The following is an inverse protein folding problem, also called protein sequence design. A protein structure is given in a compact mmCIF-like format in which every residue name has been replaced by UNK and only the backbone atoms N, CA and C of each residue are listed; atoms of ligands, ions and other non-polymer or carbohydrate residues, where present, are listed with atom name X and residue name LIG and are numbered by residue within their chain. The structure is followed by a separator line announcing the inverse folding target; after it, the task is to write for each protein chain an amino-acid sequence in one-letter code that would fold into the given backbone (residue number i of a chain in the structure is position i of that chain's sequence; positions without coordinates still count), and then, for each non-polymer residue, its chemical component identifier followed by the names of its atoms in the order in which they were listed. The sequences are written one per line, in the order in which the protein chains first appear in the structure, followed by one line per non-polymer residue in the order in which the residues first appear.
data_IF_120552810719
#
_entry.id   IF_120552810719
#
_cell.length_a   1.000
_cell.length_b   1.000
_cell.length_c   1.000
_cell.angle_alpha   90.00
_cell.angle_beta   90.00
_cell.angle_gamma   90.00
#
_symmetry.space_group_name_H-M   'P 1'
#
loop_
_entity.id
_entity.type
_entity.pdbx_description
1 polymer ?
#
# COMPACT_ATOMS: atom_id res chain seq x y z
N UNK A 1 -23.06 20.41 -28.94
CA UNK A 1 -23.42 20.46 -27.73
C UNK A 1 -22.16 20.73 -26.43
N UNK A 2 -23.04 22.15 -25.76
CA UNK A 2 -21.84 22.20 -24.43
C UNK A 2 -21.62 21.13 -23.82
N UNK A 3 -20.75 20.54 -22.97
CA UNK A 3 -20.63 20.12 -22.01
C UNK A 3 -18.85 19.70 -21.16
N UNK A 4 -19.33 19.95 -19.66
CA UNK A 4 -18.00 19.86 -18.94
C UNK A 4 -18.16 18.24 -18.72
N UNK A 5 -17.07 17.45 -18.69
CA UNK A 5 -16.44 16.05 -18.09
C UNK A 5 -15.46 16.28 -17.19
N UNK A 6 -15.48 15.30 -16.53
CA UNK A 6 -15.31 15.57 -14.65
C UNK A 6 -14.42 13.59 -14.83
N UNK A 7 -12.87 13.75 -14.72
CA UNK A 7 -12.38 12.35 -14.69
C UNK A 7 -12.10 12.23 -13.58
N UNK A 8 -11.92 10.75 -13.51
CA UNK A 8 -10.76 10.11 -12.57
C UNK A 8 -9.91 10.50 -12.58
N UNK A 9 -8.91 10.64 -11.00
CA UNK A 9 -7.69 10.50 -10.67
C UNK A 9 -7.41 9.63 -10.57
N UNK A 10 -6.00 9.55 -11.79
CA UNK A 10 -5.34 8.37 -11.53
C UNK A 10 -4.36 7.89 -10.25
N UNK A 11 -4.23 8.82 -9.46
CA UNK A 11 -3.68 8.51 -8.28
C UNK A 11 -4.16 7.60 -6.98
N UNK A 12 -5.60 6.87 -7.19
CA UNK A 12 -5.95 6.22 -6.36
C UNK A 12 -5.48 4.71 -7.54
N UNK A 13 -5.23 4.69 -8.32
CA UNK A 13 -4.64 3.52 -8.88
C UNK A 13 -3.59 3.04 -8.73
N UNK A 14 -2.82 4.31 -8.63
CA UNK A 14 -1.13 3.99 -8.28
C UNK A 14 -1.03 3.89 -6.74
N UNK A 15 -1.74 4.12 -5.66
CA UNK A 15 -1.75 3.98 -5.17
C UNK A 15 -2.40 2.43 -4.52
N UNK A 16 -3.21 1.90 -5.16
CA UNK A 16 -3.40 0.59 -5.11
C UNK A 16 -2.30 -0.22 -5.25
N UNK A 17 -1.82 -0.10 -6.53
CA UNK A 17 -0.33 -0.96 -6.97
C UNK A 17 0.74 -0.66 -5.72
N UNK A 18 0.70 0.91 -5.01
CA UNK A 18 1.91 0.83 -4.75
C UNK A 18 1.74 -0.07 -2.97
N UNK A 19 0.61 0.09 -2.97
CA UNK A 19 0.14 -1.09 -1.41
C UNK A 19 0.11 -2.36 -1.94
N UNK A 20 -0.10 -2.55 -2.77
CA UNK A 20 -0.17 -4.29 -3.03
C UNK A 20 1.50 -4.93 -3.62
N UNK A 21 2.37 -3.84 -4.25
CA UNK A 21 3.72 -4.34 -5.27
C UNK A 21 4.67 -4.70 -3.85
N UNK A 22 4.79 -4.18 -2.55
CA UNK A 22 5.76 -4.55 -1.32
C UNK A 22 5.60 -6.27 -1.05
N UNK A 23 3.91 -6.53 -1.11
CA UNK A 23 3.71 -8.12 -0.49
C UNK A 23 3.95 -9.22 -1.94
N UNK A 24 3.69 -8.76 -2.81
CA UNK A 24 3.90 -9.46 -4.65
C UNK A 24 4.97 -9.71 -4.13
N UNK A 25 6.57 -8.63 -3.97
CA UNK A 25 7.67 -8.94 -3.96
C UNK A 25 8.05 -9.70 -3.11
N UNK A 26 8.11 -9.62 -2.11
CA UNK A 26 8.52 -9.98 -0.55
C UNK A 26 7.89 -11.20 -1.04
N UNK A 27 6.34 -12.04 -1.82
CA UNK A 27 6.14 -13.45 -1.47
C UNK A 27 6.86 -14.32 -2.71
N UNK A 28 7.59 -13.53 -3.23
CA UNK A 28 7.96 -14.19 -5.02
C UNK A 28 9.28 -14.49 -4.15
N UNK A 29 9.83 -13.47 -3.65
CA UNK A 29 11.06 -13.60 -3.04
C UNK A 29 10.60 -14.79 -1.66
N UNK A 30 9.89 -15.01 -0.95
CA UNK A 30 9.81 -15.89 -0.05
C UNK A 30 9.18 -17.30 -0.56
N UNK A 31 8.54 -17.41 -1.80
CA UNK A 31 8.80 -18.38 -2.77
C UNK A 31 10.10 -19.49 -3.16
N UNK A 32 11.04 -19.03 -3.48
CA UNK A 32 12.40 -19.10 -3.99
C UNK A 32 12.81 -20.09 -2.90
N UNK A 33 12.57 -19.61 -1.69
CA UNK A 33 13.53 -20.83 -0.79
C UNK A 33 12.21 -21.54 0.11
N UNK A 34 10.88 -21.69 -0.71
CA UNK A 34 10.44 -22.55 0.03
C UNK A 34 10.24 -24.07 -1.04
N UNK A 35 10.00 -24.90 0.08
CA UNK A 35 9.97 -26.66 -0.29
C UNK A 35 9.12 -26.78 -1.07
N UNK A 36 8.89 -27.43 -2.39
CA UNK A 36 7.37 -27.35 -3.17
C UNK A 36 6.48 -28.42 -2.40
N UNK A 37 5.28 -27.88 -2.48
CA UNK A 37 4.50 -28.69 -1.58
C UNK A 37 3.77 -28.34 -0.48
N UNK A 38 4.74 -27.57 0.10
CA UNK A 38 4.68 -27.22 1.69
C UNK A 38 3.42 -26.33 1.66
N UNK A 39 3.00 -26.49 3.22
CA UNK A 39 2.14 -25.29 3.45
C UNK A 39 2.17 -23.67 3.55
N UNK A 40 3.78 -23.26 3.58
CA UNK A 40 4.43 -21.95 3.00
C UNK A 40 4.07 -21.81 1.84
N UNK A 41 4.43 -22.63 0.59
CA UNK A 41 4.65 -22.60 -0.82
C UNK A 41 2.97 -22.19 -0.89
N UNK A 42 2.23 -23.07 -0.75
CA UNK A 42 0.72 -22.49 -0.99
C UNK A 42 0.46 -21.31 -0.45
N UNK A 43 0.66 -21.02 0.87
CA UNK A 43 0.43 -19.47 1.35
C UNK A 43 1.39 -18.65 0.77
N UNK A 44 2.34 -18.28 0.44
CA UNK A 44 3.29 -17.72 -0.15
C UNK A 44 1.96 -17.73 -2.10
N UNK A 45 1.74 -18.64 -2.37
CA UNK A 45 0.58 -18.48 -4.03
C UNK A 45 -0.29 -18.05 -3.58
N UNK A 46 -1.12 -17.98 -2.87
CA UNK A 46 -2.43 -17.19 -2.36
C UNK A 46 -2.27 -15.97 -2.36
N UNK A 47 -0.84 -15.66 -1.60
CA UNK A 47 -0.94 -14.23 -1.05
C UNK A 47 -0.71 -13.37 -2.20
N UNK A 48 0.23 -13.45 -3.17
CA UNK A 48 0.73 -13.44 -4.44
C UNK A 48 -0.38 -13.17 -5.61
N UNK A 49 -1.34 -14.60 -5.28
CA UNK A 49 -2.84 -14.26 -6.45
C UNK A 49 -3.33 -12.83 -5.88
N UNK A 50 -3.74 -12.94 -4.83
CA UNK A 50 -4.44 -11.86 -3.86
C UNK A 50 -3.89 -10.63 -4.46
N UNK A 51 -2.96 -10.13 -4.05
CA UNK A 51 -2.30 -8.82 -4.05
C UNK A 51 -1.76 -9.00 -5.55
N UNK A 52 -1.58 -9.51 -6.28
CA UNK A 52 -1.67 -9.65 -7.64
C UNK A 52 -2.63 -8.82 -8.44
N UNK A 53 -3.98 -9.82 -8.06
CA UNK A 53 -5.16 -8.95 -8.90
C UNK A 53 -5.66 -7.59 -8.17
N UNK A 54 -4.98 -7.44 -7.18
CA UNK A 54 -4.81 -5.82 -6.53
C UNK A 54 -3.95 -4.89 -7.23
N UNK A 55 -2.95 -5.73 -8.57
CA UNK A 55 -2.39 -4.41 -8.93
C UNK A 55 -3.03 -4.38 -10.34
N UNK A 56 -3.52 -5.53 -10.82
CA UNK A 56 -4.37 -5.26 -11.80
C UNK A 56 -5.80 -4.38 -11.72
N UNK A 57 -5.87 -4.65 -10.63
CA UNK A 57 -7.43 -3.76 -10.08
C UNK A 57 -6.44 -2.37 -10.20
N UNK A 58 -5.46 -1.83 -9.62
CA UNK A 58 -5.02 -0.53 -9.83
C UNK A 58 -4.75 -0.27 -11.45
N UNK A 59 -4.10 -0.81 -12.11
CA UNK A 59 -3.53 -0.54 -13.75
C UNK A 59 -4.90 -0.33 -14.46
N UNK A 60 -6.27 -1.22 -14.00
CA UNK A 60 -7.09 -1.02 -14.27
C UNK A 60 -7.78 0.50 -14.47
N UNK A 61 -7.64 1.12 -13.23
CA UNK A 61 -8.29 1.99 -12.58
C UNK A 61 -7.31 3.61 -12.87
N UNK A 62 -6.02 2.57 -12.93
CA UNK A 62 -5.16 4.04 -13.37
C UNK A 62 -5.24 4.29 -15.17
N UNK A 63 -5.72 3.49 -15.79
CA UNK A 63 -5.54 3.58 -17.39
C UNK A 63 -7.23 3.63 -17.21
N UNK A 64 -8.50 3.77 -16.69
CA UNK A 64 -9.60 4.01 -17.24
C UNK A 64 -9.98 5.42 -17.38
N UNK A 65 -9.57 6.18 -18.40
CA UNK A 65 -9.57 7.63 -18.86
C UNK A 65 -11.02 7.73 -19.12
N UNK A 66 -12.22 6.86 -18.55
CA UNK A 66 -13.68 7.64 -18.99
C UNK A 66 -14.28 8.55 -17.96
N UNK A 67 -14.85 9.79 -18.74
CA UNK A 67 -15.17 10.71 -17.41
C UNK A 67 -16.12 10.03 -16.83
N UNK A 68 -15.91 10.16 -15.41
CA UNK A 68 -17.54 9.50 -14.13
C UNK A 68 -18.72 10.84 -14.38
N UNK A 69 -18.10 11.79 -14.40
CA UNK A 69 -19.71 12.71 -14.16
C UNK A 69 -19.20 13.61 -15.64
N UNK A 70 -20.51 13.31 -16.24
CA UNK A 70 -20.84 14.63 -17.47
C UNK A 70 -21.52 15.45 -16.95
N UNK A 71 -21.33 16.66 -17.17
CA UNK A 71 -23.04 17.91 -17.29
C UNK A 71 -22.95 18.37 -18.69
N UNK A 72 -23.73 18.38 -18.83
CA UNK A 72 -24.35 19.45 -20.59
C UNK A 72 -25.42 20.31 -20.06
N UNK A 73 -25.94 20.93 -21.07
CA UNK A 73 -27.03 22.28 -21.17
C UNK A 73 -28.32 21.30 -20.63
N UNK A 74 -28.26 19.77 -20.70
CA UNK A 74 -29.79 19.15 -20.68
C UNK A 74 -29.86 18.56 -18.91
N UNK A 75 -28.68 18.13 -18.69
CA UNK A 75 -28.76 17.59 -17.46
C UNK A 75 -27.82 17.51 -16.91
N UNK A 76 -27.59 15.78 -16.27
CA UNK A 76 -26.18 15.57 -15.25
C UNK A 76 -26.20 14.02 -15.29
N UNK A 77 -25.02 13.14 -15.49
CA UNK A 77 -24.86 11.94 -16.00
C UNK A 77 -23.89 11.34 -14.69
N UNK A 78 -23.68 10.63 -14.15
CA UNK A 78 -22.76 9.62 -13.27
C UNK A 78 -22.99 8.66 -13.43
N UNK A 79 -21.75 7.95 -13.79
CA UNK A 79 -21.37 6.48 -14.18
C UNK A 79 -21.26 5.79 -13.16
N UNK A 80 -20.96 6.45 -11.62
CA UNK A 80 -21.36 5.41 -10.47
C UNK A 80 -22.82 4.92 -10.04
N UNK A 81 -23.81 6.26 -10.21
CA UNK A 81 -24.82 6.25 -9.44
C UNK A 81 -25.83 4.77 -10.20
N UNK A 82 -25.36 4.44 -11.90
CA UNK A 82 -25.99 3.71 -12.79
C UNK A 82 -27.63 3.62 -13.15
N UNK A 83 -28.01 5.38 -13.02
CA UNK A 83 -28.92 6.18 -13.39
C UNK A 83 -28.83 6.60 -14.82
N UNK A 84 -29.93 7.11 -15.68
CA UNK A 84 -30.01 7.67 -16.83
C UNK A 84 -29.36 9.25 -16.37
N UNK A 85 -29.47 10.19 -17.54
CA UNK A 85 -29.47 11.66 -17.39
C UNK A 85 -30.31 12.12 -16.17
N UNK A 86 -29.75 12.66 -15.67
CA UNK A 86 -30.66 13.68 -14.62
C UNK A 86 -30.82 14.82 -15.12
N UNK A 87 -32.30 15.40 -15.49
CA UNK A 87 -32.94 16.64 -16.36
C UNK A 87 -32.30 18.04 -15.00
N UNK A 88 -31.91 19.21 -15.51
CA UNK A 88 -32.09 19.96 -14.99
C UNK A 88 -33.22 20.61 -14.08
N UNK A 89 -34.20 20.14 -14.58
CA UNK A 89 -35.66 20.39 -14.62
C UNK A 89 -36.02 19.63 -13.32
N UNK A 90 -35.37 18.30 -12.91
CA UNK A 90 -35.74 17.54 -12.10
C UNK A 90 -35.11 17.80 -10.71
N UNK A 91 -34.14 18.50 -10.88
CA UNK A 91 -33.52 18.91 -9.56
C UNK A 91 -33.94 19.93 -8.91
N UNK A 92 -34.46 19.72 -7.64
CA UNK A 92 -34.76 20.90 -6.86
C UNK A 92 -33.58 21.65 -6.23
N UNK A 93 -32.73 20.72 -5.81
CA UNK A 93 -31.22 21.13 -5.44
C UNK A 93 -30.56 20.63 -4.58
N UNK A 94 -29.16 20.29 -4.57
CA UNK A 94 -27.92 19.54 -4.10
C UNK A 94 -27.49 20.42 -2.93
N UNK A 95 -26.69 19.38 -2.69
CA UNK A 95 -25.90 20.40 -1.12
C UNK A 95 -24.59 18.92 -0.90
N UNK A 96 -23.42 19.38 -0.33
CA UNK A 96 -22.80 18.48 -0.05
C UNK A 96 -22.48 17.76 1.40
N UNK A 97 -22.46 16.37 1.27
CA UNK A 97 -22.21 15.32 2.36
C UNK A 97 -20.77 14.22 2.11
N UNK A 98 -20.33 14.35 3.51
CA UNK A 98 -19.48 13.37 3.50
C UNK A 98 -19.43 12.82 4.44
N UNK A 99 -19.41 11.39 4.09
CA UNK A 99 -19.56 10.39 4.77
C UNK A 99 -18.27 9.35 5.02
N UNK A 100 -17.68 9.22 6.08
CA UNK A 100 -16.68 8.15 6.47
C UNK A 100 -15.03 8.79 5.22
N UNK A 101 -15.31 10.75 5.57
CA UNK A 101 -14.24 10.82 4.56
C UNK A 101 -14.27 10.72 2.74
N UNK A 102 -15.30 10.46 2.46
CA UNK A 102 -15.84 10.38 1.00
C UNK A 102 -16.69 11.47 1.32
N UNK A 103 -16.07 12.08 0.00
CA UNK A 103 -17.32 13.60 -0.39
C UNK A 103 -18.36 13.20 -1.52
N UNK A 104 -19.66 13.44 -0.87
CA UNK A 104 -20.49 13.28 -1.92
C UNK A 104 -21.48 14.82 -2.36
N UNK A 105 -22.24 15.05 -3.38
CA UNK A 105 -23.18 15.54 -3.46
C UNK A 105 -24.53 14.97 -3.70
N UNK A 106 -25.49 15.20 -2.58
CA UNK A 106 -26.63 14.90 -2.36
C UNK A 106 -27.64 15.55 -3.68
N UNK A 107 -28.31 14.64 -4.48
CA UNK A 107 -29.41 15.45 -5.50
C UNK A 107 -30.66 15.40 -4.76
N UNK A 108 -31.63 16.52 -4.17
CA UNK A 108 -32.49 16.10 -4.37
C UNK A 108 -33.64 16.75 -5.39
N UNK A 109 -34.43 15.63 -5.79
CA UNK A 109 -35.25 15.38 -7.06
C UNK A 109 -36.51 15.78 -6.70
N UNK A 110 -37.43 16.05 -7.94
CA UNK A 110 -38.83 16.36 -7.75
C UNK A 110 -39.34 14.82 -8.29
N UNK A 111 -40.69 14.74 -7.99
CA UNK A 111 -41.61 13.65 -7.88
C UNK A 111 -41.14 12.88 -9.06
N UNK A 112 -40.70 13.68 -10.62
CA UNK A 112 -40.89 13.37 -12.12
C UNK A 112 -39.88 12.60 -12.26
N UNK A 113 -39.17 12.32 -11.16
CA UNK A 113 -37.67 11.70 -11.81
C UNK A 113 -37.91 10.17 -10.98
N UNK A 114 -38.15 9.61 -11.75
CA UNK A 114 -38.02 7.49 -12.06
C UNK A 114 -36.61 6.86 -12.07
N UNK A 115 -36.39 6.77 -11.14
CA UNK A 115 -35.43 6.01 -10.42
C UNK A 115 -35.25 4.79 -11.51
N UNK A 116 -34.05 3.98 -12.52
CA UNK A 116 -34.18 3.10 -13.39
C UNK A 116 -34.05 1.69 -12.25
N UNK A 117 -32.54 1.95 -11.52
CA UNK A 117 -32.59 1.19 -10.19
C UNK A 117 -33.09 1.51 -8.79
N UNK A 118 -33.72 1.26 -8.33
CA UNK A 118 -34.56 1.19 -7.08
C UNK A 118 -33.37 1.09 -6.01
N UNK A 119 -32.77 1.67 -4.89
CA UNK A 119 -31.99 0.90 -3.98
C UNK A 119 -32.58 0.29 -3.33
N UNK A 120 -31.94 -0.77 -2.53
CA UNK A 120 -32.25 -1.56 -1.44
C UNK A 120 -32.82 -1.23 -0.91
N UNK A 121 -33.94 -1.69 -0.25
CA UNK A 121 -34.66 -1.00 0.94
C UNK A 121 -33.64 -0.97 2.47
N UNK A 122 -32.90 -2.00 2.39
CA UNK A 122 -31.95 -0.98 3.67
C UNK A 122 -31.00 -0.09 3.50
N UNK A 123 -30.47 0.20 2.29
CA UNK A 123 -29.46 1.48 1.91
C UNK A 123 -30.67 2.07 1.90
N UNK A 124 -31.58 2.27 1.50
CA UNK A 124 -32.77 3.94 1.58
C UNK A 124 -32.86 3.81 3.07
N UNK A 125 -32.86 2.82 4.09
CA UNK A 125 -32.84 3.52 5.68
C UNK A 125 -31.84 3.69 6.07
N UNK A 126 -30.71 2.99 5.51
CA UNK A 126 -29.57 3.55 6.15
C UNK A 126 -28.91 5.26 5.61
N UNK A 127 -29.53 5.56 4.54
CA UNK A 127 -29.57 6.95 3.67
C UNK A 127 -30.57 7.95 4.55
N UNK A 128 -31.45 7.60 4.67
CA UNK A 128 -32.29 8.22 5.80
C UNK A 128 -31.91 9.04 6.70
N UNK A 129 -31.40 7.73 7.56
CA UNK A 129 -30.39 8.05 9.09
C UNK A 129 -29.54 8.84 9.09
N UNK A 130 -28.15 8.81 7.71
CA UNK A 130 -27.54 9.81 7.69
C UNK A 130 -27.22 10.95 7.09
N UNK A 131 -28.80 11.15 6.49
CA UNK A 131 -28.80 12.58 5.92
C UNK A 131 -28.80 12.76 4.37
N UNK A 132 -28.55 11.46 3.57
CA UNK A 132 -28.39 11.21 2.49
C UNK A 132 -29.70 11.08 1.67
N UNK A 133 -29.55 11.63 0.01
CA UNK A 133 -30.45 11.39 -1.02
C UNK A 133 -30.56 9.82 -0.98
N UNK A 134 -31.32 9.40 -2.38
CA UNK A 134 -31.20 8.18 -2.85
C UNK A 134 -30.19 8.65 -4.16
N UNK A 135 -29.81 9.87 -4.33
CA UNK A 135 -29.17 9.85 -5.62
C UNK A 135 -28.01 10.95 -5.15
N UNK A 136 -26.73 10.71 -5.50
CA UNK A 136 -25.68 10.72 -4.65
C UNK A 136 -24.44 11.05 -5.58
N UNK A 137 -24.02 12.27 -5.89
CA UNK A 137 -22.65 12.09 -6.50
C UNK A 137 -21.26 11.74 -6.05
N UNK A 138 -20.88 10.49 -6.05
CA UNK A 138 -19.55 10.28 -5.39
C UNK A 138 -18.51 11.14 -5.90
N UNK A 139 -17.68 12.17 -5.60
CA UNK A 139 -16.47 12.79 -5.80
C UNK A 139 -15.24 12.21 -5.44
N UNK A 140 -15.22 10.76 -4.69
CA UNK A 140 -14.07 10.32 -4.31
C UNK A 140 -13.18 10.07 -5.03
N UNK A 141 -13.11 9.89 -6.43
CA UNK A 141 -12.31 9.67 -7.21
C UNK A 141 -11.88 11.28 -7.85
N UNK A 142 -12.75 12.27 -7.76
CA UNK A 142 -13.01 13.17 -9.02
C UNK A 142 -12.02 14.19 -8.19
N UNK A 143 -11.47 15.35 -8.61
CA UNK A 143 -10.46 16.31 -8.21
C UNK A 143 -11.48 17.44 -8.39
N UNK A 144 -11.74 17.58 -8.10
CA UNK A 144 -12.87 19.14 -7.53
C UNK A 144 -13.58 19.48 -6.22
N UNK A 145 -13.55 20.84 -6.27
CA UNK A 145 -14.03 21.31 -4.80
C UNK A 145 -15.48 21.22 -5.10
N UNK A 146 -15.94 20.15 -4.06
CA UNK A 146 -17.22 20.08 -3.52
C UNK A 146 -18.49 21.33 -3.30
N UNK A 147 -18.27 21.96 -2.51
CA UNK A 147 -18.96 23.39 -2.78
C UNK A 147 -18.68 23.99 -3.77
N UNK A 148 -17.65 24.49 -4.36
CA UNK A 148 -18.24 25.12 -6.23
C UNK A 148 -18.62 24.01 -6.90
N UNK A 149 -18.64 22.82 -7.05
CA UNK A 149 -19.70 22.07 -7.54
C UNK A 149 -20.95 22.26 -7.62
N UNK A 150 -21.14 21.85 -5.83
CA UNK A 150 -22.97 21.88 -5.56
C UNK A 150 -23.64 23.22 -6.19
N UNK A 151 -22.54 24.37 -6.04
CA UNK A 151 -23.70 25.84 -6.18
C UNK A 151 -23.46 25.83 -7.74
N UNK A 152 -22.54 25.29 -8.67
CA UNK A 152 -22.26 25.02 -10.10
C UNK A 152 -23.92 24.26 -10.04
N UNK A 153 -24.15 23.03 -9.97
CA UNK A 153 -25.26 22.27 -10.30
C UNK A 153 -26.38 23.08 -9.48
N UNK A 154 -26.78 23.90 -8.38
CA UNK A 154 -27.68 24.60 -8.10
C UNK A 154 -28.05 26.21 -8.90
N UNK A 155 -26.83 26.19 -9.08
CA UNK A 155 -27.39 27.39 -10.04
C UNK A 155 -27.56 26.67 -11.91
N UNK A 156 -26.97 25.55 -12.31
CA UNK A 156 -27.82 25.33 -13.54
C UNK A 156 -29.14 24.42 -13.41
N UNK A 157 -29.84 23.78 -12.46
CA UNK A 157 -31.12 23.67 -12.03
C UNK A 157 -32.09 25.04 -12.15
N UNK A 158 -31.63 26.02 -11.29
CA UNK A 158 -32.44 27.17 -11.76
C UNK A 158 -32.94 27.99 -13.23
N UNK A 159 -31.71 27.72 -14.10
CA UNK A 159 -31.47 28.51 -15.46
C UNK A 159 -32.17 27.88 -16.24
N UNK A 160 -32.47 28.57 -17.46
CA UNK A 160 -33.03 28.11 -18.70
C UNK A 160 -31.50 27.30 -19.73
N UNK A 161 -31.85 26.81 -20.85
CA UNK A 161 -31.12 26.17 -21.78
C UNK A 161 -30.28 27.08 -22.09
N UNK A 162 -30.32 28.39 -22.51
CA UNK A 162 -29.19 29.35 -23.05
C UNK A 162 -27.93 30.05 -21.94
N UNK A 163 -28.99 29.81 -20.79
CA UNK A 163 -27.99 30.75 -19.54
C UNK A 163 -27.35 29.34 -19.19
N UNK A 164 -27.95 28.16 -18.93
CA UNK A 164 -26.94 26.84 -18.93
C UNK A 164 -25.34 26.73 -19.78
N UNK A 165 -25.57 27.10 -21.21
CA UNK A 165 -24.61 27.00 -22.24
C UNK A 165 -23.61 27.69 -21.74
N UNK A 166 -24.21 29.19 -21.73
CA UNK A 166 -22.82 29.95 -20.90
C UNK A 166 -21.90 30.00 -19.70
N UNK A 167 -23.01 29.24 -18.66
CA UNK A 167 -22.39 29.10 -17.52
C UNK A 167 -21.37 27.69 -17.52
N UNK A 168 -21.88 26.77 -18.58
CA UNK A 168 -20.68 25.57 -18.57
C UNK A 168 -19.64 26.31 -19.57
N UNK A 169 -19.34 27.06 -20.49
CA UNK A 169 -19.13 27.38 -21.11
C UNK A 169 -17.91 28.36 -20.26
N UNK A 170 -17.95 28.94 -18.90
CA UNK A 170 -17.65 29.80 -18.38
C UNK A 170 -17.24 29.29 -16.72
N UNK A 171 -17.42 27.83 -16.83
CA UNK A 171 -16.86 26.88 -15.53
C UNK A 171 -15.38 26.70 -15.79
N UNK A 172 -14.68 27.23 -14.96
CA UNK A 172 -13.35 27.09 -14.61
C UNK A 172 -13.20 26.10 -13.55
N UNK A 173 -12.68 24.38 -14.13
CA UNK A 173 -12.22 23.88 -12.92
C UNK A 173 -11.03 24.15 -12.48
N UNK A 174 -10.97 24.82 -11.24
CA UNK A 174 -9.82 25.20 -10.77
C UNK A 174 -9.46 24.05 -10.19
N UNK A 175 -8.76 23.10 -11.23
CA UNK A 175 -8.64 21.52 -10.34
C UNK A 175 -8.03 21.87 -9.07
N UNK A 176 -7.77 20.80 -7.90
CA UNK A 176 -7.69 21.19 -6.58
C UNK A 176 -5.78 20.76 -7.20
N UNK A 177 -5.05 21.69 -7.24
CA UNK A 177 -3.81 21.65 -7.66
C UNK A 177 -2.82 20.38 -6.70
N UNK A 178 -2.52 19.51 -7.74
CA UNK A 178 -1.85 18.38 -7.44
C UNK A 178 -0.42 18.84 -6.72
N UNK A 179 -0.26 19.42 -5.28
CA UNK A 179 0.42 20.73 -5.10
C UNK A 179 1.82 19.54 -4.51
N UNK A 180 3.44 20.19 -5.44
CA UNK A 180 4.62 19.99 -4.88
C UNK A 180 4.35 19.36 -3.36
N UNK A 181 3.26 19.99 -2.74
CA UNK A 181 3.05 19.48 -1.50
C UNK A 181 2.84 17.99 -1.04
N UNK A 182 2.07 17.65 -1.86
CA UNK A 182 2.02 16.09 -1.87
C UNK A 182 3.10 15.01 -1.83
N UNK A 183 4.00 15.56 -3.20
CA UNK A 183 5.43 14.52 -3.17
C UNK A 183 6.24 14.65 -2.06
N UNK A 184 6.29 15.83 -1.46
CA UNK A 184 7.15 16.31 -0.29
C UNK A 184 6.93 15.71 1.15
N UNK A 185 4.93 15.25 1.08
CA UNK A 185 4.61 14.47 2.12
C UNK A 185 4.94 13.11 1.54
N UNK A 186 5.27 12.53 0.62
CA UNK A 186 5.38 11.05 0.35
C UNK A 186 7.11 11.07 0.60
N UNK A 187 7.81 11.97 0.12
CA UNK A 187 9.29 11.75 0.48
C UNK A 187 9.75 11.71 2.00
N UNK A 188 8.90 12.74 3.06
CA UNK A 188 8.96 12.50 4.33
C UNK A 188 8.21 11.42 4.81
N UNK A 189 7.18 10.60 4.55
CA UNK A 189 7.03 9.23 4.88
C UNK A 189 8.26 8.45 4.45
N UNK A 190 8.45 8.58 3.38
CA UNK A 190 9.63 7.54 3.40
C UNK A 190 10.92 7.72 4.51
N UNK A 191 11.54 8.76 4.31
CA UNK A 191 12.39 9.24 5.33
C UNK A 191 11.94 8.22 6.95
N UNK A 192 10.82 8.89 7.32
CA UNK A 192 10.18 8.29 8.38
C UNK A 192 10.42 6.87 8.79
N UNK A 193 10.21 6.25 7.59
CA UNK A 193 10.19 4.95 7.57
C UNK A 193 11.20 3.94 7.71
N UNK A 194 12.24 5.09 6.93
CA UNK A 194 13.52 4.52 6.82
C UNK A 194 14.49 4.64 8.40
N UNK A 195 13.84 5.55 9.14
CA UNK A 195 14.53 5.92 10.51
C UNK A 195 13.73 5.15 11.12
N UNK A 196 12.61 4.75 10.92
CA UNK A 196 11.74 3.68 11.81
C UNK A 196 12.29 2.39 12.02
N UNK A 197 12.71 1.75 10.74
CA UNK A 197 13.48 0.82 9.78
C UNK A 197 14.77 0.38 10.22
N UNK A 198 15.38 1.85 10.64
CA UNK A 198 17.14 1.57 11.27
C UNK A 198 16.85 1.16 12.61
N UNK A 199 16.26 2.13 13.72
CA UNK A 199 15.71 2.10 14.61
C UNK A 199 15.55 0.78 15.03
N UNK A 200 14.38 -0.50 14.61
CA UNK A 200 13.97 -1.09 14.58
C UNK A 200 14.92 -2.14 14.42
N UNK A 201 16.04 -2.36 13.94
CA UNK A 201 17.19 -2.94 13.31
C UNK A 201 18.32 -2.55 14.54
N UNK A 202 18.73 -1.92 15.23
CA UNK A 202 18.94 -1.57 16.28
C UNK A 202 19.24 -2.61 17.67
N UNK A 203 17.31 -2.77 17.58
CA UNK A 203 17.33 -3.61 19.18
C UNK A 203 16.09 -4.04 18.84
N UNK A 204 16.05 -5.60 19.44
CA UNK A 204 14.79 -6.36 19.76
C UNK A 204 13.52 -5.91 20.55
N UNK A 205 14.45 -4.94 21.49
CA UNK A 205 13.10 -4.16 22.60
C UNK A 205 12.68 -2.77 21.64
N UNK A 206 13.39 -2.19 20.74
CA UNK A 206 12.84 -1.06 20.26
C UNK A 206 12.00 -1.17 19.04
N UNK A 207 12.42 -2.46 18.37
CA UNK A 207 11.35 -3.18 18.04
C UNK A 207 10.10 -3.61 18.37
N UNK A 208 9.91 -4.17 19.17
CA UNK A 208 8.80 -4.50 19.89
C UNK A 208 7.89 -3.33 20.64
N UNK A 209 8.84 -2.07 20.83
CA UNK A 209 8.03 -0.79 21.16
C UNK A 209 7.17 -0.31 19.99
N UNK A 210 7.54 -0.20 18.58
CA UNK A 210 7.32 0.28 17.86
C UNK A 210 5.52 -0.77 17.38
N UNK A 211 5.74 -1.96 17.35
CA UNK A 211 4.62 -2.93 17.35
C UNK A 211 3.74 -2.95 18.17
N UNK A 212 3.66 -2.72 19.57
CA UNK A 212 2.83 -2.18 20.79
C UNK A 212 2.26 -0.73 20.32
N UNK A 213 2.95 0.46 20.30
CA UNK A 213 2.75 1.68 19.16
C UNK A 213 1.75 1.51 18.34
N UNK A 214 2.01 0.77 17.31
CA UNK A 214 1.14 0.46 16.00
C UNK A 214 -0.53 -0.87 16.47
N UNK A 215 -0.17 -1.59 17.73
CA UNK A 215 -1.59 -2.06 18.24
C UNK A 215 -2.34 -1.29 18.87
N UNK A 216 -1.87 -0.20 19.56
CA UNK A 216 -2.47 0.77 20.87
C UNK A 216 -2.92 1.73 19.53
N UNK A 217 -2.41 2.40 18.32
CA UNK A 217 -2.70 2.92 17.22
C UNK A 217 -3.71 2.90 16.48
N UNK A 218 -3.75 1.27 16.31
CA UNK A 218 -4.88 0.77 15.27
C UNK A 218 -6.50 0.57 16.22
N UNK A 219 -6.10 0.53 17.60
CA UNK A 219 -7.13 0.08 18.64
C UNK A 219 -7.93 1.95 18.22
N UNK A 220 -6.91 2.45 18.66
CA UNK A 220 -7.58 3.98 18.66
C UNK A 220 -8.02 4.70 17.03
N UNK A 221 -7.62 4.41 16.22
CA UNK A 221 -8.09 4.24 14.71
C UNK A 221 -9.74 3.67 14.80
N UNK A 222 -9.76 3.00 15.27
CA UNK A 222 -10.81 1.94 15.11
C UNK A 222 -12.40 2.58 16.11
N UNK A 223 -11.74 2.95 16.99
CA UNK A 223 -13.02 2.85 18.31
C UNK A 223 -13.10 4.44 18.76
N UNK A 224 -12.22 5.27 18.20
CA UNK A 224 -12.83 6.53 18.63
C UNK A 224 -12.87 7.81 17.69
N UNK A 225 -14.03 7.38 16.79
CA UNK A 225 -14.58 7.98 15.36
C UNK A 225 -14.47 9.37 15.78
N UNK A 226 -14.93 9.75 17.16
CA UNK A 226 -15.54 10.94 17.41
C UNK A 226 -14.09 12.37 17.29
N UNK A 227 -12.90 11.99 17.10
CA UNK A 227 -11.84 12.56 17.28
C UNK A 227 -11.42 12.66 15.92
N UNK A 228 -11.47 12.88 14.63
CA UNK A 228 -10.70 13.03 13.50
C UNK A 228 -9.47 13.40 13.34
N UNK A 229 -8.81 14.20 14.17
CA UNK A 229 -7.28 14.57 14.17
C UNK A 229 -6.62 13.39 14.83
N UNK A 230 -7.40 12.78 15.95
CA UNK A 230 -6.61 11.75 16.30
C UNK A 230 -6.53 10.83 15.76
N UNK A 231 -7.88 10.12 15.25
CA UNK A 231 -8.58 8.69 14.30
C UNK A 231 -6.84 9.02 13.33
N UNK A 232 -7.29 10.37 12.66
CA UNK A 232 -6.44 10.64 11.35
C UNK A 232 -4.76 9.93 11.76
N UNK A 233 -3.99 10.56 13.02
CA UNK A 233 -2.49 10.43 13.29
C UNK A 233 -2.60 8.53 13.96
N UNK A 234 -3.83 8.54 14.65
CA UNK A 234 -3.36 7.16 15.21
C UNK A 234 -3.45 6.03 13.40
N UNK A 235 -4.03 6.77 12.50
CA UNK A 235 -4.12 5.46 11.37
C UNK A 235 -2.73 5.20 11.11
N UNK A 236 -2.67 6.84 10.80
CA UNK A 236 -0.67 7.06 10.21
C UNK A 236 0.50 6.52 11.12
N UNK A 237 0.18 6.54 11.99
CA UNK A 237 1.39 5.35 13.40
C UNK A 237 0.61 3.92 12.90
N UNK A 238 -0.09 3.73 12.27
CA UNK A 238 -0.53 2.23 12.49
C UNK A 238 -0.07 2.02 11.30
N UNK A 239 -0.06 2.37 10.25
CA UNK A 239 0.45 2.53 8.50
C UNK A 239 2.21 1.96 8.84
N UNK A 240 2.33 3.58 9.65
CA UNK A 240 3.86 2.83 10.00
C UNK A 240 4.72 1.66 10.58
N UNK A 241 3.87 1.43 11.68
CA UNK A 241 4.00 0.62 12.19
C UNK A 241 3.90 -1.46 11.38
N UNK A 242 2.83 -0.79 10.47
CA UNK A 242 2.87 -2.17 9.79
C UNK A 242 4.10 -2.01 8.21
N UNK A 243 4.63 -1.13 7.68
CA UNK A 243 5.47 -0.70 6.72
C UNK A 243 6.46 -1.29 7.60
N UNK A 244 6.64 -1.09 8.89
CA UNK A 244 8.17 -1.13 9.23
C UNK A 244 8.03 -2.92 9.53
N UNK A 245 7.28 -3.13 10.26
CA UNK A 245 6.79 -4.62 10.38
C UNK A 245 7.46 -5.29 8.57
N UNK A 246 6.65 -5.24 7.83
CA UNK A 246 7.13 -5.87 6.82
C UNK A 246 8.53 -5.36 5.98
N UNK A 247 9.05 -4.55 6.22
CA UNK A 247 10.48 -4.10 6.11
C UNK A 247 11.59 -4.72 6.79
N UNK A 248 11.59 -4.87 8.28
CA UNK A 248 11.75 -5.40 9.29
C UNK A 248 11.89 -7.53 8.63
N UNK A 249 11.55 -7.55 8.23
CA UNK A 249 10.84 -8.99 7.97
C UNK A 249 11.36 -9.29 6.50
N UNK A 250 11.45 -8.44 5.93
CA UNK A 250 11.99 -8.46 4.71
C UNK A 250 14.22 -8.29 4.73
N UNK A 251 13.91 -7.44 5.57
CA UNK A 251 15.62 -7.34 5.81
C UNK A 251 16.55 -8.53 6.68
N UNK A 252 15.74 -8.82 7.48
CA UNK A 252 15.95 -10.11 8.54
C UNK A 252 15.96 -11.41 7.09
N UNK A 253 15.36 -11.48 6.71
CA UNK A 253 15.30 -12.25 5.53
C UNK A 253 16.58 -12.51 4.58
N UNK A 254 16.47 -11.64 4.39
CA UNK A 254 17.78 -11.10 3.00
C UNK A 254 19.12 -11.02 4.06
N UNK A 255 19.21 -10.47 5.40
CA UNK A 255 20.33 -11.51 5.99
C UNK A 255 20.43 -12.57 6.15
N UNK A 256 19.68 -13.07 6.74
CA UNK A 256 19.44 -14.65 6.96
C UNK A 256 20.30 -15.52 5.52
N UNK A 257 18.95 -15.00 4.43
CA UNK A 257 19.78 -15.81 3.33
C UNK A 257 21.15 -15.39 3.01
N UNK A 258 21.84 -14.27 2.65
CA UNK A 258 22.99 -14.15 2.29
C UNK A 258 23.86 -14.61 3.33
N UNK A 259 23.32 -14.34 4.88
CA UNK A 259 24.53 -15.36 5.90
C UNK A 259 25.28 -16.81 5.53
N UNK A 260 23.48 -17.26 5.18
CA UNK A 260 23.95 -19.40 4.33
C UNK A 260 24.45 -18.88 3.18
N UNK A 261 24.06 -18.39 2.43
CA UNK A 261 24.90 -18.54 1.26
C UNK A 261 26.24 -18.42 1.69
N UNK A 262 27.19 -17.38 2.35
CA UNK A 262 28.42 -17.02 1.91
C UNK A 262 28.99 -18.34 2.97
N UNK A 263 28.10 -18.76 4.09
CA UNK A 263 28.65 -20.10 4.88
C UNK A 263 28.53 -20.65 4.46
N UNK A 264 27.91 -21.12 3.19
CA UNK A 264 28.00 -22.34 2.37
C UNK A 264 29.54 -22.48 1.81
N UNK A 265 29.66 -21.37 1.09
CA UNK A 265 30.82 -21.40 0.58
C UNK A 265 32.17 -21.48 0.87
N UNK A 266 31.97 -20.81 2.14
CA UNK A 266 33.03 -21.02 2.92
C UNK A 266 33.52 -22.19 3.57
N UNK A 267 32.34 -23.05 4.02
CA UNK A 267 32.11 -24.37 4.35
C UNK A 267 33.12 -25.06 3.00
N UNK A 268 32.46 -25.39 1.88
CA UNK A 268 33.06 -25.90 0.25
C UNK A 268 34.29 -25.66 1.09
N UNK A 269 34.97 -24.42 0.68
CA UNK A 269 36.63 -24.06 0.70
C UNK A 269 37.17 -24.90 1.55
N UNK A 270 36.52 -25.04 2.87
CA UNK A 270 37.77 -25.18 4.01
C UNK A 270 37.46 -27.11 3.72
N UNK A 271 36.33 -27.46 3.25
CA UNK A 271 36.43 -29.41 2.52
C UNK A 271 37.41 -29.11 1.92
N UNK A 272 37.35 -28.39 0.85
CA UNK A 272 38.55 -28.43 -0.31
C UNK A 272 39.92 -28.44 0.42
N UNK A 273 40.14 -27.07 0.78
CA UNK A 273 41.47 -27.06 1.39
C UNK A 273 41.89 -28.30 2.56
N UNK A 274 41.28 -28.84 3.37
CA UNK A 274 41.37 -30.27 4.34
C UNK A 274 41.80 -31.28 3.18
N UNK A 275 41.05 -31.67 1.78
CA UNK A 275 41.13 -32.35 1.25
C UNK A 275 42.70 -32.38 0.46
N UNK A 276 43.12 -31.06 0.16
CA UNK A 276 44.46 -31.44 -0.53
C UNK A 276 45.62 -30.95 0.33
N UNK A 277 45.55 -30.52 2.25
CA UNK A 277 46.27 -30.38 2.75
C UNK A 277 46.26 -31.24 4.14
N UNK A 278 45.62 -32.46 4.12
CA UNK A 278 45.15 -33.04 5.39
C UNK A 278 45.06 -32.88 6.55
N UNK A 279 44.99 -31.48 6.54
CA UNK A 279 44.78 -30.67 7.78
C UNK A 279 43.69 -29.21 7.58
N UNK A 280 43.40 -29.02 9.00
CA UNK A 280 42.05 -27.99 8.57
C UNK A 280 42.99 -26.64 8.97
N UNK A 281 42.43 -25.71 7.70
CA UNK A 281 42.89 -23.86 8.10
C UNK A 281 43.18 -23.59 9.40
N UNK A 282 44.21 -22.92 10.03
CA UNK A 282 44.22 -22.27 11.12
C UNK A 282 43.83 -21.17 11.01
N UNK A 283 42.99 -20.03 9.73
CA UNK A 283 42.89 -19.24 10.24
C UNK A 283 41.98 -19.16 8.83
N UNK A 284 40.04 -18.55 9.42
CA UNK A 284 39.33 -18.30 8.18
C UNK A 284 39.27 -17.05 7.07
N UNK A 285 40.07 -16.33 7.37
CA UNK A 285 40.45 -15.05 6.60
C UNK A 285 41.71 -15.48 5.15
N UNK A 286 42.46 -16.54 5.66
CA UNK A 286 42.88 -17.41 4.67
C UNK A 286 41.91 -18.14 3.64
N UNK A 287 40.96 -18.44 4.08
CA UNK A 287 39.92 -19.16 3.20
C UNK A 287 39.10 -18.01 2.25
N UNK A 288 38.54 -16.83 3.19
CA UNK A 288 38.08 -15.74 2.83
C UNK A 288 38.59 -14.73 1.18
N UNK A 289 39.77 -14.81 1.40
CA UNK A 289 40.95 -14.14 0.27
C UNK A 289 41.01 -15.34 -0.67
N UNK A 290 40.40 -16.24 -0.83
CA UNK A 290 40.55 -17.36 -2.12
C UNK A 290 39.16 -16.67 -2.56
N UNK A 291 38.00 -16.84 -1.78
CA UNK A 291 36.63 -16.81 -2.44
C UNK A 291 36.66 -15.46 -3.38
N UNK A 292 35.69 -15.42 -4.59
CA UNK A 292 35.66 -14.30 -4.96
C UNK A 292 33.98 -13.52 -4.63
N UNK A 293 34.09 -13.52 -3.61
CA UNK A 293 33.28 -12.49 -2.65
C UNK A 293 32.97 -11.28 -2.92
N UNK A 294 31.74 -10.77 -3.50
CA UNK A 294 31.41 -9.10 -3.82
C UNK A 294 31.58 -8.93 -2.36
N UNK A 295 31.11 -7.34 -2.25
CA UNK A 295 31.55 -6.32 -1.23
C UNK A 295 30.68 -6.33 0.01
N UNK A 296 29.14 -7.11 -0.42
CA UNK A 296 28.48 -7.08 0.72
C UNK A 296 28.68 -8.76 1.35
N UNK A 297 28.68 -10.01 0.26
CA UNK A 297 29.13 -11.14 0.69
C UNK A 297 30.67 -11.13 1.68
N UNK A 298 31.50 -10.36 1.50
CA UNK A 298 32.75 -10.27 2.38
C UNK A 298 32.61 -9.69 3.46
N UNK A 299 31.64 -8.61 3.71
CA UNK A 299 31.24 -8.38 5.24
C UNK A 299 30.89 -9.50 5.84
N UNK A 300 30.02 -10.37 5.15
CA UNK A 300 29.21 -11.36 6.14
C UNK A 300 30.16 -12.58 5.99
N UNK A 301 30.89 -12.77 5.40
CA UNK A 301 32.28 -13.57 5.78
C UNK A 301 33.16 -13.66 6.92
N UNK A 302 33.17 -12.00 6.98
CA UNK A 302 33.95 -11.72 8.34
C UNK A 302 32.97 -11.71 9.53
N UNK A 303 31.93 -11.89 9.79
CA UNK A 303 31.48 -11.92 10.74
C UNK A 303 30.81 -13.50 11.03
N UNK A 304 31.71 -14.49 9.95
CA UNK A 304 31.36 -15.92 10.72
C UNK A 304 32.74 -15.99 11.47
N UNK A 305 32.52 -16.87 13.02
CA UNK A 305 33.45 -17.00 13.51
C UNK A 305 33.82 -18.65 13.51
N UNK A 306 34.78 -19.18 13.05
CA UNK A 306 35.51 -19.86 12.85
C UNK A 306 36.45 -21.07 14.36
N UNK A 307 36.30 -21.82 14.47
CA UNK A 307 36.63 -22.77 15.48
C UNK A 307 37.02 -23.52 15.03
N UNK A 308 38.22 -24.55 15.39
CA UNK A 308 39.00 -26.02 15.13
C UNK A 308 38.83 -26.84 16.47
N UNK A 309 38.40 -28.24 16.01
CA UNK A 309 38.74 -29.40 17.27
C UNK A 309 38.80 -30.49 16.98
N UNK A 310 40.36 -30.97 17.29
CA UNK A 310 41.35 -31.94 16.53
C UNK A 310 40.81 -32.47 15.09
N UNK A 311 39.68 -32.94 14.68
CA UNK A 311 39.47 -33.07 13.08
C UNK A 311 38.14 -33.00 12.79
N UNK A 312 37.87 -31.57 13.47
CA UNK A 312 36.37 -30.83 12.89
C UNK A 312 36.62 -29.54 12.90
N UNK A 313 35.44 -28.45 12.48
CA UNK A 313 35.37 -27.32 12.41
C UNK A 313 33.60 -26.83 12.80
N UNK A 314 33.77 -25.79 13.56
CA UNK A 314 32.13 -24.98 13.51
C UNK A 314 32.55 -23.70 12.89
N UNK A 315 31.47 -23.33 12.28
CA UNK A 315 31.23 -21.91 12.04
C UNK A 315 29.67 -21.29 12.72
N UNK A 316 30.16 -20.44 13.56
CA UNK A 316 29.10 -19.85 14.05
C UNK A 316 28.91 -18.13 13.73
N UNK A 317 27.68 -18.35 13.36
CA UNK A 317 27.44 -16.50 12.85
C UNK A 317 26.18 -16.07 13.54
N UNK A 318 26.63 -14.63 13.84
CA UNK A 318 25.57 -13.86 14.86
C UNK A 318 24.79 -13.47 13.65
N UNK A 319 23.06 -13.41 14.04
CA UNK A 319 22.34 -13.27 13.29
C UNK A 319 21.41 -12.06 13.71
N UNK A 320 21.21 -11.57 12.79
CA UNK A 320 20.35 -9.92 13.25
C UNK A 320 19.49 -10.43 14.59
N UNK A 321 19.92 -9.32 15.11
CA UNK A 321 18.83 -9.44 17.20
C UNK A 321 19.61 -10.04 17.62
N UNK A 322 21.22 -10.92 17.40
CA UNK A 322 22.53 -11.05 18.23
C UNK A 322 21.83 -12.70 18.63
N UNK A 323 21.09 -13.53 18.02
CA UNK A 323 21.02 -14.83 18.37
C UNK A 323 21.69 -15.67 17.57
N UNK A 324 23.12 -15.85 17.94
CA UNK A 324 24.49 -16.69 17.44
C UNK A 324 23.45 -18.46 16.97
N UNK A 325 24.12 -18.52 15.66
CA UNK A 325 23.78 -19.87 14.99
C UNK A 325 24.51 -20.18 14.77
N UNK A 326 25.10 -22.09 15.07
CA UNK A 326 26.10 -22.87 14.23
C UNK A 326 25.49 -23.27 12.81
N UNK A 327 26.84 -23.62 12.09
CA UNK A 327 26.26 -23.82 10.98
C UNK A 327 26.22 -25.45 10.68
N UNK A 328 25.42 -26.00 10.72
CA UNK A 328 25.26 -27.47 10.35
C UNK A 328 25.93 -27.93 8.87
N UNK A 329 27.31 -28.07 8.59
CA UNK A 329 27.60 -28.53 7.43
C UNK A 329 27.14 -30.11 6.51
N UNK A 330 26.39 -30.72 7.67
CA UNK A 330 25.51 -31.98 6.86
C UNK A 330 24.08 -31.56 6.14
N UNK A 331 23.81 -30.79 6.93
CA UNK A 331 22.26 -29.81 5.79
C UNK A 331 22.33 -28.80 5.37
N UNK A 332 23.88 -28.00 5.37
CA UNK A 332 23.45 -26.92 4.65
C UNK A 332 22.62 -25.60 5.17
N UNK A 333 22.49 -26.01 6.23
CA UNK A 333 21.51 -24.69 7.20
C UNK A 333 22.11 -24.31 8.60
N UNK A 334 21.76 -23.08 8.98
CA UNK A 334 22.07 -22.82 10.59
C UNK A 334 20.85 -22.88 11.65
N UNK A 335 21.23 -23.99 13.09
CA UNK A 335 20.76 -23.91 14.14
C UNK A 335 20.58 -22.95 15.11
#
# INVERSE_FOLDING_TARGET
MTEIKLYKTSTKGLKIIGMCLPFVVLELFLLSDTTYGTTNYVKSWLCICFFGLGILVGLFHTFDRRPQIIITETGIWDRTTNQDEIKWEQIIEAYPLDLFEQKFISLVTDDTYVFKKKPYKWAEKINKEIGAQNLNLHLGQININELELTDFINRLSKQKIEERRKLIKTFENKETKSSVSYFQKIVVYVLISLAMLFLSLSSFVVFMTIMIVMGISAFIARWRPDNAILRKYAGIATWFGLINMVLCIAVIKVYDNITEDVAEQVAIEIEEFQKLNTTLPTDIKSINEKLELNFIERYFANQIDYRTYDNDYELEANMLFGKRRTYDKNNSEWE
#
